data_IF_109916984235
#
_entry.id   IF_109916984235
#
_cell.length_a   1.000
_cell.length_b   1.000
_cell.length_c   1.000
_cell.angle_alpha   90.00
_cell.angle_beta   90.00
_cell.angle_gamma   90.00
#
_symmetry.space_group_name_H-M   'P 1'
#
loop_
_entity.id
_entity.type
_entity.pdbx_description
1 polymer ?
#
# COMPACT_ATOMS: atom_id res chain seq x y z
N UNK A 1 -28.37 -60.20 -17.69
CA UNK A 1 -29.01 -59.79 -16.39
C UNK A 1 -27.46 -59.07 -16.07
N UNK A 2 -27.57 -57.74 -16.36
CA UNK A 2 -26.75 -56.04 -15.69
C UNK A 2 -25.29 -56.45 -16.40
N UNK A 3 -25.00 -55.42 -17.25
CA UNK A 3 -23.21 -55.15 -17.35
C UNK A 3 -22.79 -54.07 -15.90
N UNK A 4 -22.19 -54.02 -14.80
CA UNK A 4 -22.01 -52.82 -14.22
C UNK A 4 -20.62 -52.32 -14.35
N UNK A 5 -20.78 -50.93 -14.92
CA UNK A 5 -19.45 -50.31 -15.54
C UNK A 5 -19.08 -49.62 -14.35
N UNK A 6 -18.12 -49.50 -14.02
CA UNK A 6 -17.24 -49.15 -13.08
C UNK A 6 -16.48 -47.68 -13.68
N UNK A 7 -17.55 -46.58 -13.11
CA UNK A 7 -16.23 -45.43 -13.74
C UNK A 7 -15.58 -44.83 -12.03
N UNK A 8 -14.43 -45.28 -12.23
CA UNK A 8 -13.25 -44.71 -11.39
C UNK A 8 -13.54 -42.96 -11.64
N UNK A 9 -14.17 -42.16 -10.98
CA UNK A 9 -13.72 -39.99 -11.18
C UNK A 9 -12.42 -40.38 -10.97
N UNK A 10 -11.27 -40.33 -10.90
CA UNK A 10 -10.31 -39.60 -10.50
C UNK A 10 -10.11 -38.36 -10.42
N UNK A 11 -10.62 -38.13 -9.20
CA UNK A 11 -10.57 -36.93 -8.00
C UNK A 11 -9.38 -36.19 -8.34
N UNK A 12 -8.79 -35.84 -9.22
CA UNK A 12 -7.21 -34.63 -9.39
C UNK A 12 -7.53 -33.37 -8.42
N UNK A 13 -6.92 -33.99 -7.17
CA UNK A 13 -6.92 -32.88 -6.04
C UNK A 13 -5.95 -31.61 -6.76
N UNK A 14 -5.94 -30.50 -7.13
CA UNK A 14 -5.47 -29.16 -7.29
C UNK A 14 -5.24 -28.21 -6.43
N UNK A 15 -4.27 -29.09 -5.86
CA UNK A 15 -3.61 -27.48 -4.86
C UNK A 15 -2.65 -27.20 -5.59
N UNK A 16 -3.09 -25.91 -6.01
CA UNK A 16 -2.23 -25.15 -6.66
C UNK A 16 -2.90 -23.80 -5.88
N UNK A 17 -2.13 -23.48 -4.82
CA UNK A 17 -1.79 -22.10 -4.18
C UNK A 17 -1.24 -21.35 -4.66
N UNK A 18 -0.42 -21.16 -5.87
CA UNK A 18 0.30 -20.23 -6.24
C UNK A 18 -0.08 -18.58 -5.35
N UNK A 19 -0.43 -18.42 -4.61
CA UNK A 19 -0.40 -17.19 -3.47
C UNK A 19 1.37 -16.65 -3.58
N UNK A 20 1.04 -16.05 -4.75
CA UNK A 20 2.17 -15.41 -5.23
C UNK A 20 2.26 -13.98 -4.38
N UNK A 21 2.84 -13.88 -2.78
CA UNK A 21 2.82 -12.77 -1.83
C UNK A 21 4.08 -12.24 -2.17
N UNK A 22 4.35 -11.18 -2.55
CA UNK A 22 5.59 -10.21 -3.13
C UNK A 22 6.35 -10.49 -2.30
N UNK A 23 7.52 -11.09 -2.10
CA UNK A 23 8.06 -10.38 -0.97
C UNK A 23 8.06 -8.87 -1.34
N UNK A 24 8.08 -7.61 -0.18
CA UNK A 24 8.77 -6.46 -0.25
C UNK A 24 10.11 -6.44 -0.58
N UNK A 25 10.54 -5.87 -1.28
CA UNK A 25 11.60 -5.39 -1.70
C UNK A 25 12.24 -6.51 -2.97
N UNK A 26 11.38 -7.71 -3.16
CA UNK A 26 12.02 -8.51 -4.40
C UNK A 26 12.11 -8.06 -5.65
N UNK A 27 11.24 -6.88 -5.95
CA UNK A 27 10.54 -6.53 -7.30
C UNK A 27 11.56 -5.53 -7.72
N UNK A 28 12.63 -5.47 -8.86
CA UNK A 28 13.44 -4.55 -9.21
C UNK A 28 12.18 -3.57 -10.00
N UNK A 29 12.20 -2.23 -9.54
CA UNK A 29 11.40 -1.46 -9.69
C UNK A 29 10.12 -0.99 -9.04
N UNK A 30 9.89 -2.06 -7.83
CA UNK A 30 9.38 -0.96 -7.10
C UNK A 30 9.28 0.23 -6.43
N UNK A 31 8.02 0.97 -6.18
CA UNK A 31 8.02 2.62 -5.57
C UNK A 31 8.39 2.31 -4.11
N UNK A 32 9.45 2.60 -3.78
CA UNK A 32 9.51 2.47 -2.24
C UNK A 32 9.07 3.84 -1.41
N UNK A 33 8.57 3.54 -0.36
CA UNK A 33 7.24 4.66 0.29
C UNK A 33 7.55 4.87 1.86
N UNK A 34 7.98 5.83 2.81
CA UNK A 34 7.35 6.19 3.80
C UNK A 34 6.35 6.95 4.25
N UNK A 35 5.80 5.85 5.38
CA UNK A 35 4.35 6.86 5.47
C UNK A 35 4.25 7.14 7.15
N UNK A 36 4.25 8.85 7.42
CA UNK A 36 4.48 9.53 8.70
C UNK A 36 3.04 10.29 8.79
N UNK A 37 2.39 9.73 9.98
CA UNK A 37 1.61 10.53 10.41
C UNK A 37 1.32 12.10 10.97
N UNK A 38 1.33 13.07 10.51
CA UNK A 38 1.33 14.63 10.73
C UNK A 38 -0.01 15.07 10.91
N UNK A 39 -1.10 14.06 11.30
CA UNK A 39 -2.47 15.17 11.37
C UNK A 39 -3.24 14.81 12.61
N UNK A 40 -2.39 14.21 13.62
CA UNK A 40 -2.55 14.28 14.87
C UNK A 40 -3.43 13.02 15.40
N UNK A 41 -3.96 12.54 14.50
CA UNK A 41 -4.76 11.37 14.92
C UNK A 41 -4.46 10.02 15.08
N UNK A 42 -4.45 9.12 15.82
CA UNK A 42 -4.02 7.73 16.15
C UNK A 42 -4.58 6.94 14.63
N UNK A 43 -3.70 6.03 14.49
CA UNK A 43 -3.24 5.06 13.16
C UNK A 43 -3.44 5.31 11.86
N UNK A 44 -3.66 6.33 11.15
CA UNK A 44 -3.09 7.41 10.20
C UNK A 44 -2.46 6.46 9.64
N UNK A 45 -0.98 6.58 9.84
CA UNK A 45 0.08 5.75 9.07
C UNK A 45 -0.16 4.10 8.84
N UNK A 46 -0.98 3.84 9.71
CA UNK A 46 -1.28 2.07 9.94
C UNK A 46 -2.75 1.75 8.26
N UNK A 47 -3.22 3.00 8.42
CA UNK A 47 -4.58 3.09 7.47
C UNK A 47 -3.98 3.45 6.07
N UNK A 48 -2.71 4.52 5.82
CA UNK A 48 -2.02 4.72 4.67
C UNK A 48 -1.26 3.75 4.80
N UNK A 49 -0.69 2.86 5.08
CA UNK A 49 0.07 1.75 4.80
C UNK A 49 -0.25 0.53 4.30
N UNK A 50 -1.50 0.31 4.83
CA UNK A 50 -2.75 -0.80 4.06
C UNK A 50 -2.86 -0.29 2.52
N UNK A 51 -3.70 0.69 2.39
CA UNK A 51 -4.30 1.51 0.74
C UNK A 51 -2.84 1.29 -0.11
N UNK A 52 -1.33 1.89 0.29
CA UNK A 52 -0.75 1.02 -0.59
C UNK A 52 0.25 0.39 -0.66
N UNK A 53 0.10 -0.55 0.35
CA UNK A 53 0.65 -2.16 -0.04
C UNK A 53 -0.85 -2.63 -0.92
N UNK A 54 -2.19 -2.50 -0.77
CA UNK A 54 -2.98 -3.04 -1.62
C UNK A 54 -2.84 -2.56 -3.18
N UNK A 55 -2.40 -1.39 -3.06
CA UNK A 55 -2.10 -0.81 -4.58
C UNK A 55 -0.71 -1.49 -5.08
N UNK A 56 -0.24 -2.34 -4.52
CA UNK A 56 1.30 -2.88 -4.39
C UNK A 56 2.79 -1.98 -4.75
N UNK A 57 2.45 -1.08 -3.45
CA UNK A 57 3.57 -0.04 -3.07
C UNK A 57 4.02 -0.78 -2.03
N UNK A 58 5.06 -0.52 -1.92
CA UNK A 58 6.58 -0.99 -1.18
C UNK A 58 6.31 0.35 -0.35
N UNK A 59 6.04 -0.02 1.27
CA UNK A 59 6.41 0.45 2.50
C UNK A 59 6.90 0.13 3.30
N UNK A 60 8.26 0.90 3.36
CA UNK A 60 9.72 0.41 3.86
C UNK A 60 9.32 1.06 5.09
N UNK A 61 8.99 2.44 5.44
CA UNK A 61 9.01 2.53 6.92
C UNK A 61 7.09 3.23 6.95
N UNK A 62 6.61 3.18 8.19
CA UNK A 62 5.77 3.47 8.60
C UNK A 62 5.76 4.19 10.10
N UNK A 63 5.07 5.39 10.38
CA UNK A 63 5.04 6.03 11.88
C UNK A 63 4.87 7.62 11.99
N UNK A 64 5.15 8.18 12.73
CA UNK A 64 4.32 9.32 13.19
C UNK A 64 5.83 10.88 12.37
N UNK A 65 5.17 11.47 12.07
CA UNK A 65 5.97 12.73 11.46
C UNK A 65 6.82 13.36 12.90
N UNK A 66 7.93 14.15 13.16
CA UNK A 66 8.27 15.24 13.73
C UNK A 66 7.72 16.13 13.92
N UNK A 67 6.66 16.71 13.05
CA UNK A 67 5.69 17.76 12.96
C UNK A 67 3.99 17.04 12.43
N UNK A 68 3.38 17.82 13.30
CA UNK A 68 1.73 17.17 13.80
C UNK A 68 1.23 18.55 13.66
N UNK A 69 -0.11 18.12 13.55
CA UNK A 69 -1.01 18.97 12.92
C UNK A 69 -1.25 20.03 11.64
N UNK A 70 -0.66 18.84 10.63
CA UNK A 70 -0.70 19.07 8.92
C UNK A 70 -2.47 19.50 8.54
N UNK A 71 -3.27 20.06 8.15
CA UNK A 71 -4.20 20.30 7.58
C UNK A 71 -4.05 19.17 6.01
N UNK A 72 -3.42 19.43 5.27
CA UNK A 72 -3.54 18.82 4.18
C UNK A 72 -2.18 18.02 3.98
N UNK A 73 -2.68 16.47 3.54
CA UNK A 73 -1.96 15.26 3.06
C UNK A 73 -0.71 15.47 1.72
N UNK A 74 0.54 15.79 2.12
CA UNK A 74 1.80 16.06 1.31
C UNK A 74 2.50 14.58 0.52
N UNK A 75 2.88 14.79 -0.33
CA UNK A 75 3.30 13.70 -1.21
C UNK A 75 4.77 14.29 -1.79
N UNK A 76 5.96 14.02 -1.28
CA UNK A 76 7.10 14.23 -1.31
C UNK A 76 7.66 13.53 -2.13
N UNK A 77 7.66 13.49 -3.38
CA UNK A 77 8.73 12.70 -4.39
C UNK A 77 10.60 13.06 -3.88
N UNK A 78 11.49 12.12 -3.61
CA UNK A 78 12.53 12.31 -3.05
C UNK A 78 12.83 11.37 -4.06
N UNK A 79 12.93 10.77 -4.80
CA UNK A 79 13.59 10.26 -6.15
C UNK A 79 12.48 9.97 -7.33
N UNK A 80 13.45 10.05 -8.57
CA UNK A 80 12.46 9.84 -9.81
C UNK A 80 11.65 11.44 -10.36
N UNK A 81 10.58 10.93 -10.99
CA UNK A 81 9.94 11.99 -11.52
C UNK A 81 8.39 12.20 -10.72
N UNK A 82 7.58 12.74 -11.10
CA UNK A 82 6.37 13.47 -10.22
C UNK A 82 5.43 12.48 -10.71
N UNK A 83 5.72 11.27 -11.78
CA UNK A 83 4.59 10.31 -11.56
C UNK A 83 5.11 9.02 -10.71
N UNK A 84 5.84 9.29 -10.12
CA UNK A 84 5.62 8.00 -8.91
C UNK A 84 5.26 8.79 -8.26
N UNK A 85 4.74 10.30 -7.37
CA UNK A 85 3.99 10.88 -6.49
C UNK A 85 2.76 10.61 -7.22
N UNK A 86 2.08 10.53 -8.12
CA UNK A 86 0.84 10.00 -8.80
C UNK A 86 0.50 9.19 -8.38
N UNK A 87 0.86 8.14 -8.81
CA UNK A 87 0.93 6.24 -8.91
C UNK A 87 0.37 6.27 -6.91
N UNK A 88 1.02 6.87 -5.81
CA UNK A 88 0.70 6.99 -4.40
C UNK A 88 0.07 7.67 -4.41
N UNK A 89 -0.72 9.20 -5.01
CA UNK A 89 -1.90 9.96 -4.33
C UNK A 89 -2.93 9.02 -5.58
N UNK A 90 -3.11 8.42 -6.70
CA UNK A 90 -4.07 7.26 -6.98
C UNK A 90 -4.25 6.69 -6.14
N UNK A 91 -3.49 5.72 -4.76
CA UNK A 91 -3.56 4.90 -4.15
C UNK A 91 -4.06 5.33 -2.89
N UNK A 92 -3.50 6.70 -2.43
CA UNK A 92 -4.01 7.20 -1.60
C UNK A 92 -5.66 8.04 -2.02
N UNK A 93 -6.01 8.25 -2.81
CA UNK A 93 -7.43 8.82 -3.06
C UNK A 93 -7.12 10.60 -2.94
N UNK A 94 -6.18 10.84 -2.83
CA UNK A 94 -5.77 12.28 -2.12
C UNK A 94 -4.34 12.51 -2.07
N UNK A 95 -3.95 14.36 -1.80
CA UNK A 95 -2.76 14.60 -1.15
C UNK A 95 -1.77 15.05 -2.43
N UNK A 96 -1.29 16.05 -1.98
CA UNK A 96 -0.61 17.57 -2.66
C UNK A 96 0.68 16.76 -3.29
N UNK A 97 0.95 17.13 -4.46
CA UNK A 97 2.82 16.28 -4.70
C UNK A 97 3.66 17.47 -4.86
N UNK A 98 4.38 17.63 -4.70
CA UNK A 98 5.40 18.19 -4.36
C UNK A 98 6.64 17.46 -4.41
N UNK A 99 8.01 18.44 -5.30
CA UNK A 99 9.14 17.71 -5.45
C UNK A 99 9.92 18.05 -4.83
N UNK A 100 10.83 17.13 -3.95
CA UNK A 100 11.73 17.56 -3.25
C UNK A 100 12.98 16.73 -3.24
N UNK A 101 14.08 16.48 -4.16
CA UNK A 101 14.71 15.82 -4.68
C UNK A 101 15.99 15.83 -3.04
N UNK A 102 16.14 14.07 -2.43
CA UNK A 102 16.78 13.87 -1.50
C UNK A 102 17.30 12.47 -1.84
N UNK A 103 18.35 12.32 -2.56
CA UNK A 103 18.89 10.71 -2.67
C UNK A 103 19.33 9.92 -1.42
N UNK A 104 19.90 10.70 -0.84
CA UNK A 104 20.31 10.35 0.97
C UNK A 104 18.92 9.56 1.86
N UNK A 105 17.54 9.83 1.31
CA UNK A 105 16.39 9.35 2.04
C UNK A 105 16.50 7.70 1.53
N UNK A 106 17.38 7.26 0.57
CA UNK A 106 17.08 5.75 0.40
C UNK A 106 15.70 5.23 -0.29
N UNK A 107 14.64 6.47 -0.40
CA UNK A 107 13.40 5.99 -0.64
C UNK A 107 12.79 7.03 -1.86
N UNK A 108 12.10 6.64 -2.69
CA UNK A 108 11.23 7.56 -3.48
C UNK A 108 10.26 8.42 -3.21
N UNK A 109 9.56 8.17 -1.81
CA UNK A 109 8.47 8.89 -2.32
C UNK A 109 8.21 9.10 -0.30
N UNK A 110 8.29 10.28 0.27
CA UNK A 110 7.93 10.81 1.96
C UNK A 110 6.57 10.71 1.94
N UNK A 111 5.43 10.18 2.57
CA UNK A 111 4.46 10.53 2.90
C UNK A 111 3.88 11.40 3.76
N UNK A 112 3.37 12.41 3.52
CA UNK A 112 3.06 13.18 5.04
C UNK A 112 1.53 13.04 5.65
N UNK A 113 0.79 12.63 6.12
CA UNK A 113 -0.72 12.37 5.86
C UNK A 113 -1.59 13.31 7.20
N UNK A 114 -1.98 14.11 6.62
CA UNK A 114 -2.59 15.14 7.43
C UNK A 114 -3.66 15.13 7.58
N UNK A 115 -4.87 16.18 7.92
CA UNK A 115 -6.24 15.98 9.07
C UNK A 115 -7.09 15.42 7.55
N UNK A 116 -7.26 15.91 6.34
CA UNK A 116 -7.62 15.53 5.32
C UNK A 116 -7.96 14.12 5.16
N UNK A 117 -6.72 13.13 5.73
CA UNK A 117 -6.30 12.08 5.29
C UNK A 117 -7.34 11.28 5.85
N UNK A 118 -8.17 11.37 7.59
CA UNK A 118 -8.88 10.80 8.04
C UNK A 118 -9.91 10.72 7.83
N UNK A 119 -10.60 11.57 7.01
CA UNK A 119 -12.20 11.82 6.40
C UNK A 119 -12.22 10.89 4.77
N UNK A 120 -11.00 11.08 4.55
CA UNK A 120 -11.59 9.99 2.67
C UNK A 120 -10.83 8.34 3.05
N UNK A 121 -9.95 8.13 3.73
CA UNK A 121 -8.93 6.98 4.38
C UNK A 121 -9.89 5.64 4.44
N UNK A 122 -11.03 5.84 5.49
CA UNK A 122 -12.23 4.78 6.23
C UNK A 122 -12.86 3.75 5.18
N UNK A 123 -11.81 2.82 4.86
CA UNK A 123 -12.36 1.31 4.13
C UNK A 123 -13.76 0.76 5.11
N UNK A 124 -14.98 0.38 4.86
CA UNK A 124 -15.80 -0.62 5.50
C UNK A 124 -14.64 -1.31 6.65
N UNK A 125 -14.59 -1.52 7.89
CA UNK A 125 -14.21 -2.71 8.33
C UNK A 125 -14.16 -4.20 7.55
N UNK A 126 -14.18 -4.57 6.97
CA UNK A 126 -14.14 -6.10 6.51
C UNK A 126 -14.11 -6.76 7.59
N UNK A 127 -15.55 -7.16 8.42
CA UNK A 127 -15.34 -8.18 9.65
C UNK A 127 -14.62 -9.64 8.23
N UNK A 128 -13.38 -10.37 8.92
CA UNK A 128 -13.30 -11.38 8.36
C UNK A 128 -14.00 -12.17 9.76
N UNK A 129 -14.61 -13.45 9.44
CA UNK A 129 -15.02 -14.44 10.89
C UNK A 129 -13.98 -15.34 10.97
#
# INVERSE_FOLDING_TARGET
>A
MRLLVVVLALAACSGGSTQNHPIPGDKVGTITVEVLNASGRSGNARIGTRLLRHAGIDVVYFGNATESGLDSTRIIVRRGTTKVGERVRAALGQGRIEVELDSSKLLDVSVLLGADFATAGRPPLEFHP
#
